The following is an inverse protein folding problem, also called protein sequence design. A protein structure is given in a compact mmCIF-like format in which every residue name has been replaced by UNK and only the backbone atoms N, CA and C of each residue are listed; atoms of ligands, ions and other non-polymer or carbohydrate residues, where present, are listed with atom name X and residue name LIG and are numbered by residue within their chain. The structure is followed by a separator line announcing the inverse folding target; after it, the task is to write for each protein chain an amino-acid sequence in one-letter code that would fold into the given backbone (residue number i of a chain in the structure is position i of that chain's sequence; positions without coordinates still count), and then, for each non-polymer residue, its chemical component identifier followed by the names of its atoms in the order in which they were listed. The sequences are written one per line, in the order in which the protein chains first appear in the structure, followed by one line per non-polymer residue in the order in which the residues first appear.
data_IF_362018414296
#
_entry.id   IF_362018414296
#
_cell.length_a   1.000
_cell.length_b   1.000
_cell.length_c   1.000
_cell.angle_alpha   90.00
_cell.angle_beta   90.00
_cell.angle_gamma   90.00
#
_symmetry.space_group_name_H-M   'P 1'
#
loop_
_entity.id
_entity.type
_entity.pdbx_description
1 polymer ?
#
# COMPACT_ATOMS: atom_id res chain seq x y z
N UNK A 1 8.88 -5.50 -15.54
CA UNK A 1 9.60 -4.73 -16.59
C UNK A 1 10.98 -3.58 -16.35
N UNK A 2 12.44 -3.82 -16.83
CA UNK A 2 13.15 -2.58 -16.37
C UNK A 2 13.27 -2.06 -17.46
N UNK A 3 13.22 -0.52 -17.08
CA UNK A 3 13.26 0.86 -18.13
C UNK A 3 14.81 0.95 -17.98
N UNK A 4 15.85 0.59 -18.82
CA UNK A 4 16.65 0.88 -19.70
C UNK A 4 16.74 1.79 -20.87
N UNK A 5 17.20 3.06 -20.62
CA UNK A 5 16.99 3.78 -21.68
C UNK A 5 18.38 3.83 -22.36
N UNK A 6 18.23 3.10 -23.62
CA UNK A 6 19.48 3.88 -24.72
C UNK A 6 18.54 5.14 -25.64
N UNK A 7 20.07 5.60 -25.58
CA UNK A 7 19.81 7.44 -26.68
C UNK A 7 19.78 6.88 -28.29
N UNK A 8 18.79 7.32 -29.14
CA UNK A 8 18.64 7.59 -30.16
C UNK A 8 18.05 8.48 -30.67
N UNK A 9 18.82 9.34 -31.85
CA UNK A 9 18.32 10.38 -32.34
C UNK A 9 17.11 10.02 -32.95
N UNK A 10 16.05 10.85 -33.16
CA UNK A 10 15.10 11.16 -34.22
C UNK A 10 14.21 11.71 -33.55
N UNK A 11 13.65 13.49 -33.88
CA UNK A 11 12.28 13.97 -34.37
C UNK A 11 11.50 14.18 -33.26
N UNK A 12 12.15 15.58 -32.30
CA UNK A 12 11.18 16.35 -32.49
C UNK A 12 9.45 16.45 -31.89
N UNK A 13 9.12 15.69 -31.16
CA UNK A 13 8.10 16.00 -30.27
C UNK A 13 8.69 16.72 -28.86
N UNK A 14 7.99 17.76 -28.96
CA UNK A 14 7.97 18.12 -27.84
C UNK A 14 7.96 17.44 -26.38
N UNK A 15 8.70 16.73 -25.71
CA UNK A 15 8.32 16.30 -24.79
C UNK A 15 8.18 17.49 -23.28
N UNK A 16 6.85 17.44 -23.50
CA UNK A 16 6.43 18.51 -22.62
C UNK A 16 7.39 17.88 -21.13
N UNK A 17 8.07 18.77 -20.41
CA UNK A 17 8.79 19.32 -18.93
C UNK A 17 7.70 18.18 -18.02
N UNK A 18 7.47 16.73 -18.17
CA UNK A 18 6.52 16.18 -17.36
C UNK A 18 7.62 16.23 -16.17
N UNK A 19 6.93 16.65 -15.07
CA UNK A 19 7.24 17.15 -13.66
C UNK A 19 8.11 15.92 -13.44
N UNK A 20 9.29 15.78 -12.05
CA UNK A 20 10.27 15.11 -11.92
C UNK A 20 9.29 14.64 -10.95
N UNK A 21 9.03 13.15 -10.85
CA UNK A 21 9.15 12.77 -9.59
C UNK A 21 9.70 12.85 -8.07
N UNK A 22 8.57 13.36 -7.30
CA UNK A 22 9.33 14.12 -5.91
C UNK A 22 8.76 13.34 -4.57
N UNK A 23 9.51 13.88 -3.79
CA UNK A 23 8.79 13.60 -2.85
C UNK A 23 7.52 14.35 -1.73
N UNK A 24 6.49 13.71 -1.54
CA UNK A 24 5.53 14.14 -1.11
C UNK A 24 5.97 15.33 -0.63
N UNK A 25 5.37 16.58 -0.08
CA UNK A 25 5.74 17.66 0.96
C UNK A 25 4.65 17.07 2.34
N UNK A 26 5.18 17.48 3.69
CA UNK A 26 4.79 17.26 4.77
C UNK A 26 3.39 18.11 4.58
N UNK A 27 2.08 17.69 5.19
CA UNK A 27 0.68 18.01 4.87
C UNK A 27 0.06 18.28 3.74
N UNK A 28 0.94 17.69 2.69
CA UNK A 28 0.01 17.72 1.21
C UNK A 28 -0.81 16.70 1.13
N UNK A 29 -0.24 15.46 1.82
CA UNK A 29 -1.24 13.98 1.29
C UNK A 29 -1.34 13.40 3.37
N UNK A 30 -2.34 14.11 3.88
CA UNK A 30 -2.22 14.05 5.55
C UNK A 30 -2.82 12.45 5.79
N UNK A 31 -3.83 11.86 4.83
CA UNK A 31 -4.61 10.84 4.97
C UNK A 31 -3.25 9.81 4.73
N UNK A 32 -2.69 9.83 3.59
CA UNK A 32 -1.99 8.89 3.36
C UNK A 32 -0.37 8.66 3.81
N UNK A 33 -0.24 9.96 4.73
CA UNK A 33 0.93 10.60 5.68
C UNK A 33 0.43 9.70 6.89
N UNK A 34 -0.54 9.68 7.40
CA UNK A 34 -0.74 8.86 8.46
C UNK A 34 -0.85 7.45 8.39
N UNK A 35 -1.39 6.43 7.24
CA UNK A 35 -1.22 5.48 7.27
C UNK A 35 0.29 5.12 6.97
N UNK A 36 0.76 6.03 6.32
CA UNK A 36 2.55 5.42 6.03
C UNK A 36 3.06 5.16 7.19
N UNK A 37 2.97 6.23 8.61
CA UNK A 37 3.37 6.49 9.42
C UNK A 37 2.92 4.72 10.43
N UNK A 38 1.62 4.56 10.23
CA UNK A 38 1.34 2.92 10.49
C UNK A 38 1.99 1.88 10.28
N UNK A 39 2.27 2.21 9.09
CA UNK A 39 3.08 0.81 8.33
C UNK A 39 4.48 1.24 8.44
N UNK A 40 5.07 1.73 8.75
CA UNK A 40 6.61 2.12 8.92
C UNK A 40 6.55 1.96 10.55
N UNK A 41 5.50 1.73 11.03
CA UNK A 41 5.79 0.93 12.74
C UNK A 41 5.96 -0.05 12.44
N UNK A 42 5.55 -1.10 11.89
CA UNK A 42 5.84 -2.38 11.44
C UNK A 42 7.11 -2.84 10.39
N UNK A 43 7.33 -1.66 9.21
CA UNK A 43 8.72 -1.74 8.84
C UNK A 43 9.54 -1.91 10.28
N UNK A 44 9.51 -0.67 10.79
CA UNK A 44 10.75 -0.50 12.06
C UNK A 44 10.93 -1.61 12.86
N UNK A 45 9.87 -2.47 13.35
CA UNK A 45 9.90 -3.30 14.36
C UNK A 45 10.77 -4.81 13.66
N UNK A 46 10.41 -4.81 12.08
CA UNK A 46 10.73 -5.98 11.82
C UNK A 46 11.60 -5.98 10.63
N UNK A 47 12.10 -5.05 10.16
CA UNK A 47 13.21 -4.64 9.32
C UNK A 47 14.12 -3.70 9.72
N UNK A 48 14.72 -4.21 10.81
CA UNK A 48 16.05 -3.46 11.48
C UNK A 48 17.08 -2.67 10.41
N UNK A 49 17.49 -2.02 11.17
CA UNK A 49 18.26 -0.91 10.00
C UNK A 49 17.54 -0.57 8.76
N UNK A 50 16.64 -0.72 8.33
CA UNK A 50 15.78 0.28 6.91
C UNK A 50 14.98 1.34 7.88
N UNK A 51 15.45 2.58 7.23
CA UNK A 51 14.86 4.01 7.17
C UNK A 51 13.49 3.92 6.50
N UNK A 52 12.18 4.76 7.34
CA UNK A 52 10.95 4.67 6.94
C UNK A 52 10.87 4.68 5.56
N UNK A 53 9.81 4.42 5.18
CA UNK A 53 9.28 4.43 3.25
C UNK A 53 8.82 5.59 3.76
N UNK A 54 9.05 6.61 2.38
CA UNK A 54 8.47 7.32 2.11
C UNK A 54 7.22 7.44 1.09
N UNK A 55 6.10 8.70 0.94
CA UNK A 55 5.51 9.05 -0.39
C UNK A 55 6.35 9.68 -1.22
N UNK A 56 6.37 9.41 -2.51
CA UNK A 56 6.53 10.03 -3.86
C UNK A 56 5.41 10.57 -4.76
N UNK A 57 5.20 11.59 -5.38
CA UNK A 57 4.11 11.86 -5.81
C UNK A 57 4.79 12.28 -7.69
N UNK A 58 4.34 11.60 -8.52
CA UNK A 58 4.49 11.27 -9.93
C UNK A 58 3.65 11.78 -10.35
N UNK A 59 4.11 12.76 -11.34
CA UNK A 59 2.82 13.58 -12.43
C UNK A 59 2.17 12.10 -13.50
N UNK A 60 0.82 12.52 -13.38
CA UNK A 60 0.40 11.24 -13.88
C UNK A 60 0.33 11.37 -15.87
N UNK A 61 0.75 10.00 -16.71
CA UNK A 61 1.19 9.91 -17.66
C UNK A 61 -0.27 10.65 -18.78
N UNK A 62 -1.15 10.50 -18.44
CA UNK A 62 -2.70 10.65 -19.03
C UNK A 62 -3.08 11.62 -18.05
N UNK A 63 -3.45 13.27 -18.89
CA UNK A 63 -4.40 13.83 -18.30
C UNK A 63 -6.11 13.42 -18.45
N UNK A 64 -6.49 13.80 -17.56
CA UNK A 64 -8.10 13.49 -17.42
C UNK A 64 -8.84 14.69 -18.32
N UNK A 65 -9.75 14.01 -19.36
CA UNK A 65 -10.53 14.85 -20.14
C UNK A 65 -11.19 16.24 -19.50
N UNK A 66 -10.57 17.04 -20.05
CA UNK A 66 -10.69 18.74 -19.11
C UNK A 66 -9.66 19.28 -18.46
N UNK A 67 -8.48 18.30 -18.23
CA UNK A 67 -7.33 18.88 -17.43
C UNK A 67 -6.29 19.30 -18.28
N UNK A 68 -5.52 20.45 -18.17
CA UNK A 68 -4.36 20.52 -18.50
C UNK A 68 -3.34 19.64 -18.27
N UNK A 69 -3.16 19.28 -16.73
CA UNK A 69 -2.32 18.40 -16.29
C UNK A 69 -2.44 17.20 -15.85
N UNK A 70 -2.46 15.92 -16.20
CA UNK A 70 -2.70 14.83 -15.03
C UNK A 70 -2.16 15.03 -13.71
N UNK A 71 -3.57 14.54 -12.79
CA UNK A 71 -3.54 14.25 -11.19
C UNK A 71 -1.86 13.51 -10.80
N UNK A 72 -1.22 14.53 -9.81
CA UNK A 72 -0.06 13.58 -9.22
C UNK A 72 -0.81 12.09 -8.73
N UNK A 73 0.00 10.97 -9.05
CA UNK A 73 0.27 9.65 -9.03
C UNK A 73 0.96 9.65 -7.53
N UNK A 74 0.44 9.08 -6.39
CA UNK A 74 1.35 8.97 -5.07
C UNK A 74 1.74 7.44 -4.75
N UNK A 75 2.70 7.09 -5.10
CA UNK A 75 3.78 6.19 -4.26
C UNK A 75 4.19 5.47 -2.94
N UNK A 76 4.27 4.35 -2.52
CA UNK A 76 4.95 4.58 -1.26
C UNK A 76 6.62 3.81 -1.91
N UNK A 77 7.30 4.41 -1.41
CA UNK A 77 8.83 4.51 -2.06
C UNK A 77 10.04 4.06 -0.91
N UNK A 78 10.96 3.59 -1.33
CA UNK A 78 11.75 3.34 -0.01
C UNK A 78 12.52 4.97 -0.13
N UNK A 79 13.03 5.07 0.73
CA UNK A 79 13.85 6.26 1.63
C UNK A 79 14.77 6.87 0.20
N UNK A 80 15.45 5.84 -0.82
CA UNK A 80 16.23 6.50 -2.14
C UNK A 80 15.21 6.86 -2.91
N UNK A 81 13.72 6.94 -2.78
CA UNK A 81 13.43 7.18 -3.81
C UNK A 81 12.64 6.20 -4.66
N UNK A 82 12.86 4.80 -4.57
CA UNK A 82 12.55 3.52 -5.56
C UNK A 82 11.62 3.16 -5.03
N UNK A 83 10.52 2.93 -5.85
CA UNK A 83 9.25 2.39 -5.40
C UNK A 83 8.63 1.27 -6.51
N UNK A 84 7.94 0.13 -5.91
CA UNK A 84 7.31 -0.71 -7.06
C UNK A 84 5.32 -0.94 -7.16
N UNK A 85 5.10 -1.37 -7.95
CA UNK A 85 3.58 -1.59 -7.65
C UNK A 85 2.67 -0.29 -7.96
N UNK A 86 1.47 -0.35 -7.56
CA UNK A 86 0.58 0.54 -8.17
C UNK A 86 0.74 2.03 -7.45
N UNK A 87 -0.26 3.18 -7.96
CA UNK A 87 -0.32 4.23 -6.78
C UNK A 87 -1.18 4.35 -5.71
N UNK A 88 -0.89 4.93 -4.86
CA UNK A 88 -2.17 4.68 -3.45
C UNK A 88 -3.82 5.21 -3.93
N UNK A 89 -3.38 6.24 -4.75
CA UNK A 89 -4.60 7.34 -5.24
C UNK A 89 -5.44 6.57 -6.50
N UNK A 90 -4.92 5.31 -6.78
CA UNK A 90 -5.23 5.28 -7.98
C UNK A 90 -6.82 5.08 -8.19
N UNK A 91 -8.10 5.30 -7.12
CA UNK A 91 -9.10 5.32 -7.17
C UNK A 91 -9.31 6.14 -8.66
N UNK A 92 -10.78 5.49 -9.42
CA UNK A 92 -11.67 6.43 -10.38
C UNK A 92 -12.31 7.20 -9.73
N UNK A 93 -11.53 8.40 -8.80
CA UNK A 93 -12.05 9.61 -8.53
C UNK A 93 -12.85 9.82 -9.44
N UNK A 94 -14.92 10.35 -9.42
CA UNK A 94 -15.31 10.89 -10.52
C UNK A 94 -14.78 12.45 -10.50
N UNK A 95 -15.21 13.51 -11.31
CA UNK A 95 -14.84 14.62 -11.33
C UNK A 95 -15.76 15.39 -9.87
N UNK A 96 -14.66 16.10 -9.10
CA UNK A 96 -14.94 16.65 -8.00
C UNK A 96 -14.91 16.13 -6.41
N UNK A 97 -14.76 14.51 -6.70
CA UNK A 97 -13.96 13.68 -5.28
C UNK A 97 -12.93 14.67 -4.64
N UNK A 98 -13.08 14.45 -3.39
CA UNK A 98 -12.08 14.49 -2.79
C UNK A 98 -10.32 13.93 -3.26
N UNK A 99 -9.16 14.41 -3.75
CA UNK A 99 -8.11 13.79 -4.00
C UNK A 99 -7.90 12.79 -2.59
N UNK A 100 -8.15 12.65 -1.45
CA UNK A 100 -7.95 11.89 -0.25
C UNK A 100 -8.94 11.26 -0.14
N UNK A 101 -9.30 9.68 -0.32
CA UNK A 101 -10.46 9.16 0.42
C UNK A 101 -10.93 9.22 2.05
N UNK A 102 -11.78 9.93 2.34
CA UNK A 102 -12.19 9.55 4.08
C UNK A 102 -12.26 8.22 4.58
N UNK A 103 -12.26 7.29 4.08
CA UNK A 103 -11.72 6.10 4.35
C UNK A 103 -11.01 5.56 4.74
N UNK A 104 -10.23 5.84 5.95
CA UNK A 104 -9.04 5.71 6.79
C UNK A 104 -8.55 4.11 6.63
N UNK A 105 -9.61 3.37 6.95
CA UNK A 105 -9.25 1.93 6.98
C UNK A 105 -9.01 1.47 5.46
N UNK A 106 -9.67 2.06 4.09
CA UNK A 106 -9.49 1.83 2.81
C UNK A 106 -7.75 2.93 2.69
N UNK A 107 -7.84 3.56 2.88
CA UNK A 107 -6.11 4.19 2.42
C UNK A 107 -5.39 3.57 3.63
N UNK A 108 -5.62 2.94 4.77
CA UNK A 108 -4.30 2.64 4.99
C UNK A 108 -3.88 0.85 4.62
N UNK A 109 -4.74 0.41 4.14
CA UNK A 109 -5.02 -1.26 2.98
C UNK A 109 -4.08 -0.75 2.16
N UNK A 110 -4.74 0.27 0.84
CA UNK A 110 -3.71 0.51 0.03
C UNK A 110 -2.20 0.76 0.16
N UNK A 111 -1.95 1.72 1.29
CA UNK A 111 -0.84 2.15 1.64
C UNK A 111 0.21 0.79 2.44
N UNK A 112 -0.46 0.32 2.99
CA UNK A 112 -0.17 -1.10 3.56
C UNK A 112 0.34 -2.40 2.02
N UNK A 113 -0.32 -2.19 1.03
CA UNK A 113 -0.66 -3.44 -0.45
C UNK A 113 1.14 -3.09 -0.66
N UNK A 114 0.68 -1.61 -1.06
CA UNK A 114 2.29 -0.38 -1.52
C UNK A 114 3.21 -0.74 -1.02
N UNK A 115 2.86 -0.70 0.49
CA UNK A 115 4.13 -0.70 0.97
C UNK A 115 4.93 -2.47 1.10
N UNK A 116 3.75 -3.55 0.73
CA UNK A 116 4.14 -4.69 0.80
C UNK A 116 5.39 -5.10 -0.48
N UNK A 117 4.21 -4.40 -1.65
CA UNK A 117 5.13 -4.49 -3.00
C UNK A 117 6.27 -4.24 -3.07
N UNK A 118 6.78 -2.72 -2.61
CA UNK A 118 7.85 -2.13 -2.77
C UNK A 118 9.02 -2.91 -1.99
N UNK A 119 8.34 -3.29 -0.59
CA UNK A 119 9.94 -3.98 0.37
C UNK A 119 10.55 -5.37 -0.37
N UNK A 120 9.25 -6.10 -0.97
CA UNK A 120 9.14 -7.05 -1.52
C UNK A 120 9.98 -7.36 -2.69
N UNK A 121 9.61 -6.52 -3.64
CA UNK A 121 10.93 -6.20 -4.77
C UNK A 121 11.72 -5.98 -4.64
N UNK A 122 11.85 -4.63 -4.11
CA UNK A 122 13.05 -3.83 -4.10
C UNK A 122 14.07 -4.45 -3.22
N UNK A 123 13.58 -5.45 -2.21
CA UNK A 123 14.60 -5.85 -0.87
C UNK A 123 14.39 -7.09 -1.28
N UNK A 124 14.30 -8.29 -2.32
CA UNK A 124 13.88 -9.52 -2.64
C UNK A 124 13.59 -10.50 -1.53
N UNK A 125 12.49 -9.92 -0.69
CA UNK A 125 12.47 -10.45 0.75
C UNK A 125 11.02 -10.29 1.02
N UNK A 126 10.13 -11.78 1.42
CA UNK A 126 9.53 -11.43 1.82
C UNK A 126 9.11 -10.47 3.09
N UNK A 127 7.75 -10.15 3.14
CA UNK A 127 7.45 -9.29 4.31
C UNK A 127 6.01 -8.95 4.32
N UNK A 128 5.41 -8.21 5.44
CA UNK A 128 5.85 -8.74 6.49
C UNK A 128 6.17 -11.02 6.80
N UNK A 129 6.86 -11.26 7.51
CA UNK A 129 7.12 -12.52 7.81
C UNK A 129 6.02 -13.27 8.90
N UNK A 130 5.58 -14.16 8.59
CA UNK A 130 4.71 -14.91 9.79
C UNK A 130 5.66 -15.73 10.60
N UNK A 131 5.92 -14.97 12.12
CA UNK A 131 7.32 -15.75 12.74
C UNK A 131 6.97 -17.51 13.21
N UNK A 132 5.71 -17.83 12.64
CA UNK A 132 5.15 -19.19 12.89
C UNK A 132 5.31 -20.31 11.92
N UNK A 133 4.92 -19.86 10.59
CA UNK A 133 5.17 -20.41 9.29
C UNK A 133 6.33 -20.05 8.43
N UNK A 134 7.10 -19.13 9.09
CA UNK A 134 8.32 -18.37 7.99
C UNK A 134 8.15 -18.03 6.55
N UNK A 135 6.64 -17.54 6.30
CA UNK A 135 6.18 -17.34 4.88
C UNK A 135 5.71 -16.19 4.98
N UNK A 136 5.66 -15.10 3.85
CA UNK A 136 5.28 -14.07 3.47
C UNK A 136 3.70 -14.02 4.09
N UNK A 137 3.11 -13.36 4.68
CA UNK A 137 1.56 -12.47 5.02
C UNK A 137 1.39 -11.77 3.59
N UNK A 138 -0.55 -11.63 3.42
CA UNK A 138 -1.57 -10.70 3.10
C UNK A 138 -1.79 -9.78 3.51
N UNK A 139 -1.88 -9.45 3.39
CA UNK A 139 -3.44 -8.26 3.44
C UNK A 139 -4.70 -9.08 3.69
N UNK A 140 -5.01 -9.03 5.05
CA UNK A 140 -6.50 -8.96 5.57
C UNK A 140 -7.60 -7.76 5.26
N UNK A 141 -8.38 -7.71 4.46
CA UNK A 141 -9.78 -6.53 4.56
C UNK A 141 -10.64 -7.27 5.19
N UNK A 142 -11.42 -6.72 6.21
CA UNK A 142 -13.10 -7.53 6.90
C UNK A 142 -14.01 -7.45 6.14
N UNK A 143 -13.70 -6.56 4.69
CA UNK A 143 -15.16 -6.58 4.09
C UNK A 143 -14.46 -8.00 2.81
N UNK A 144 -13.46 -8.71 3.10
CA UNK A 144 -13.55 -9.99 2.04
C UNK A 144 -13.69 -11.34 3.33
N UNK A 145 -14.61 -11.43 2.56
CA UNK A 145 -14.87 -13.31 3.67
C UNK A 145 -13.47 -13.83 4.48
N UNK A 146 -14.23 -13.71 5.77
CA UNK A 146 -13.91 -14.48 6.80
C UNK A 146 -12.64 -15.62 6.66
N UNK A 147 -11.60 -15.53 7.52
CA UNK A 147 -10.60 -17.19 7.57
C UNK A 147 -11.37 -17.93 7.59
N UNK A 148 -12.81 -18.02 8.12
CA UNK A 148 -13.84 -19.11 8.07
C UNK A 148 -14.78 -19.39 7.07
N UNK A 149 -14.54 -18.34 5.62
CA UNK A 149 -15.44 -18.85 4.98
C UNK A 149 -16.79 -18.76 5.07
N UNK A 150 -17.74 -17.70 5.44
CA UNK A 150 -19.00 -17.69 6.25
C UNK A 150 -20.08 -17.84 5.04
N UNK A 151 -20.49 -18.42 4.56
CA UNK A 151 -21.73 -18.60 3.63
C UNK A 151 -22.79 -17.83 3.84
N UNK A 152 -22.62 -16.35 4.04
CA UNK A 152 -24.04 -15.45 4.10
C UNK A 152 -25.29 -16.07 3.02
N UNK A 153 -25.74 -16.60 3.20
CA UNK A 153 -27.24 -17.23 2.60
C UNK A 153 -27.80 -15.32 2.77
N UNK A 154 -28.62 -15.66 1.78
CA UNK A 154 -29.04 -13.87 1.53
C UNK A 154 -30.28 -13.59 2.60
N UNK A 155 -29.76 -13.00 3.69
CA UNK A 155 -30.38 -12.40 4.40
C UNK A 155 -30.40 -10.43 4.16
N UNK A 156 -31.47 -10.23 3.63
CA UNK A 156 -32.09 -8.77 3.93
C UNK A 156 -30.93 -7.55 3.99
N UNK A 157 -30.54 -7.20 3.41
CA UNK A 157 -29.36 -6.06 4.00
C UNK A 157 -30.53 -4.54 3.92
N UNK A 158 -30.69 -4.58 5.82
CA UNK A 158 -30.84 -3.04 6.18
C UNK A 158 -29.86 -2.50 5.95
N UNK A 159 -29.92 -1.11 5.24
CA UNK A 159 -29.10 -0.47 4.76
C UNK A 159 -28.59 0.51 5.81
N UNK A 160 -28.37 0.34 6.94
CA UNK A 160 -28.29 1.64 8.21
C UNK A 160 -27.24 0.87 8.89
N UNK A 161 -26.16 0.00 8.77
CA UNK A 161 -24.89 -0.23 9.67
C UNK A 161 -23.64 0.25 8.61
N UNK A 162 -23.52 1.32 8.66
CA UNK A 162 -22.12 1.94 8.12
C UNK A 162 -20.96 1.38 9.12
N UNK A 163 -21.09 0.43 9.18
CA UNK A 163 -20.41 0.08 10.38
C UNK A 163 -18.43 -0.21 9.70
N UNK A 164 -17.95 0.78 10.97
CA UNK A 164 -16.14 0.76 10.34
C UNK A 164 -15.90 -0.55 9.94
N UNK A 165 -15.28 -0.42 8.76
CA UNK A 165 -14.63 -1.76 7.90
C UNK A 165 -13.38 -2.08 8.81
N UNK A 166 -14.04 -3.47 9.63
CA UNK A 166 -12.45 -3.73 10.05
C UNK A 166 -11.05 -2.99 10.13
N UNK A 167 -9.97 -2.86 10.71
CA UNK A 167 -8.53 -2.42 10.31
C UNK A 167 -8.40 -3.38 9.20
N UNK A 168 -7.49 -3.23 8.68
CA UNK A 168 -6.72 -3.72 7.48
C UNK A 168 -5.47 -4.97 8.79
N UNK A 169 -5.54 -6.34 8.33
CA UNK A 169 -4.55 -7.17 9.36
C UNK A 169 -4.12 -8.19 8.34
N UNK A 170 -2.62 -8.19 8.95
CA UNK A 170 -1.42 -8.66 8.31
C UNK A 170 -1.78 -10.47 8.54
N UNK A 171 -1.92 -11.56 7.34
CA UNK A 171 -2.44 -12.68 7.98
C UNK A 171 -1.35 -13.53 7.12
N UNK A 172 -1.20 -14.68 7.62
CA UNK A 172 -0.90 -15.91 6.81
C UNK A 172 -1.30 -17.05 6.51
N UNK A 173 -1.93 -17.45 4.96
CA UNK A 173 -2.20 -19.26 4.73
C UNK A 173 -1.60 -20.22 5.36
N UNK A 174 -1.03 -20.18 6.33
CA UNK A 174 -0.36 -21.40 7.02
C UNK A 174 0.41 -22.08 5.98
N UNK A 175 1.32 -23.23 6.87
CA UNK A 175 1.81 -24.10 5.72
C UNK A 175 1.16 -24.89 4.78
N UNK A 176 2.33 -25.88 4.03
CA UNK A 176 0.94 -27.27 3.79
C UNK A 176 0.49 -27.96 4.76
N UNK A 177 -0.59 -27.68 4.61
CA UNK A 177 -1.80 -28.25 5.49
C UNK A 177 -1.78 -27.94 6.60
N UNK A 178 -1.31 -26.38 7.52
CA UNK A 178 -1.61 -25.86 8.24
C UNK A 178 -2.56 -24.44 8.87
N UNK A 179 -3.10 -24.49 9.70
CA UNK A 179 -4.32 -23.48 10.04
C UNK A 179 -3.71 -21.89 9.61
N UNK A 180 -4.41 -21.17 9.28
CA UNK A 180 -4.29 -19.55 8.97
C UNK A 180 -3.92 -19.03 10.37
N UNK A 181 -2.96 -18.18 10.11
CA UNK A 181 -2.84 -17.13 11.49
C UNK A 181 -3.07 -15.47 11.24
N UNK A 182 -3.89 -15.15 11.41
CA UNK A 182 -3.91 -14.04 11.61
C UNK A 182 -2.78 -13.35 13.09
N UNK A 183 -2.22 -12.45 12.17
CA UNK A 183 -0.52 -11.85 13.26
C UNK A 183 -1.17 -11.07 13.89
N UNK A 184 -1.60 -9.33 13.49
CA UNK A 184 -1.66 -8.35 13.53
C UNK A 184 -2.74 -7.51 12.99
N UNK A 185 -3.50 -6.36 13.62
CA UNK A 185 -3.59 -4.97 12.62
C UNK A 185 -2.68 -4.46 12.59
N UNK A 186 -2.37 -3.93 10.96
CA UNK A 186 -1.17 -3.15 11.03
C UNK A 186 -1.12 -2.37 11.57
N UNK A 187 0.45 -2.09 11.68
CA UNK A 187 0.76 -1.34 12.38
C UNK A 187 1.37 -1.27 13.84
N UNK A 188 0.90 -3.00 14.31
CA UNK A 188 1.16 -3.44 15.30
C UNK A 188 1.61 -4.89 15.08
N UNK A 189 2.66 -4.78 14.54
CA UNK A 189 3.63 -6.07 14.39
C UNK A 189 4.56 -6.09 15.27
N UNK A 190 5.05 -5.18 15.93
CA UNK A 190 5.87 -4.98 17.82
C UNK A 190 5.74 -6.09 18.31
N UNK A 191 4.11 -5.91 18.83
CA UNK A 191 3.71 -6.83 19.50
C UNK A 191 3.72 -8.07 19.27
N UNK A 192 3.89 -8.72 18.23
CA UNK A 192 3.70 -9.89 17.70
C UNK A 192 5.17 -10.61 17.53
N UNK A 193 6.27 -9.54 17.47
CA UNK A 193 7.74 -9.62 17.67
C UNK A 193 7.94 -10.42 18.90
N UNK A 194 7.98 -11.47 19.39
CA UNK A 194 8.88 -12.13 20.65
C UNK A 194 10.14 -11.68 20.46
N UNK A 195 11.13 -11.30 21.28
CA UNK A 195 12.59 -10.89 21.49
C UNK A 195 12.66 -11.78 22.19
N UNK A 196 13.07 -12.94 21.40
CA UNK A 196 13.46 -14.15 21.43
C UNK A 196 13.54 -15.50 21.62
N UNK A 197 14.09 -15.93 20.42
CA UNK A 197 14.81 -16.55 19.51
C UNK A 197 16.01 -16.87 19.01
N UNK A 198 17.17 -17.11 19.62
CA UNK A 198 18.12 -17.64 18.90
C UNK A 198 18.34 -18.94 17.85
#
# INVERSE_FOLDING_TARGET
MNSFSHGGIGSGHHRRDRGEPRRAEPGEWPAFEAALAVVNRDVRATLRGQDPLILVAVPSSEPLPGEAVGREQLYVAMPDGRWHGNPVNSSDLEEGDPPEPDDAAAVLAEVADAAQSTVMELRWRAWPVCPVHQVGTHLWLAASDGPDGGDTDGGDMDEDDTDAADPPAWWCGGGRGGTRHRLSLVGELAATTVPGRP
#
